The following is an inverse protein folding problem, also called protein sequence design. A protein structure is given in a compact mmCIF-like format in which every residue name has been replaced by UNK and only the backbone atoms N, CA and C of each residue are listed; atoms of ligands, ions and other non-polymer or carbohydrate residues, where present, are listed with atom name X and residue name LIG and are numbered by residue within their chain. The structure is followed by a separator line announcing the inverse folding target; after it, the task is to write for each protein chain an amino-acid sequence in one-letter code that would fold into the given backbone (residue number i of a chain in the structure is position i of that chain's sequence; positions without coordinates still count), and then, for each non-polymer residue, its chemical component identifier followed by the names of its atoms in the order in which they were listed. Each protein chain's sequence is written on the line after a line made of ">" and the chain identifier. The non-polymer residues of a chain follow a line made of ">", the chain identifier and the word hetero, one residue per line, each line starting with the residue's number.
data_IF_994403998378
#
_entry.id   IF_994403998378
#
_cell.length_a   1.000
_cell.length_b   1.000
_cell.length_c   1.000
_cell.angle_alpha   90.00
_cell.angle_beta   90.00
_cell.angle_gamma   90.00
#
_symmetry.space_group_name_H-M   'P 1'
#
loop_
_entity.id
_entity.type
_entity.pdbx_description
1 polymer ?
#
# COMPACT_ATOMS: atom_id res chain seq x y z
N UNK A 1 18.73 13.47 -3.19
CA UNK A 1 17.82 13.48 -2.05
C UNK A 1 16.29 13.09 -2.71
N UNK A 2 15.51 12.60 -1.91
CA UNK A 2 14.21 12.05 -2.98
C UNK A 2 13.16 13.79 -3.11
N UNK A 3 12.93 13.82 -4.24
CA UNK A 3 12.41 15.10 -4.83
C UNK A 3 11.07 14.77 -5.53
N UNK A 4 9.78 15.13 -5.90
CA UNK A 4 8.61 15.60 -6.59
C UNK A 4 9.11 15.58 -7.72
N UNK A 5 8.66 14.46 -8.99
CA UNK A 5 8.81 15.18 -10.05
C UNK A 5 6.96 15.35 -10.70
N UNK A 6 6.30 15.36 -9.96
CA UNK A 6 4.83 15.72 -10.31
C UNK A 6 3.92 15.30 -9.17
N UNK A 7 2.81 16.06 -8.69
CA UNK A 7 1.81 15.74 -8.03
C UNK A 7 0.27 16.25 -9.10
N UNK A 8 -0.18 15.16 -9.01
CA UNK A 8 -1.44 15.47 -9.87
C UNK A 8 -2.54 15.39 -8.96
N UNK A 9 -3.98 16.38 -9.37
CA UNK A 9 -5.07 15.94 -8.67
C UNK A 9 -6.74 15.30 -9.87
N UNK A 10 -6.80 14.49 -9.64
CA UNK A 10 -7.72 13.90 -10.70
C UNK A 10 -8.93 13.87 -9.71
N UNK A 11 -10.15 14.14 -10.30
CA UNK A 11 -11.68 13.61 -10.15
C UNK A 11 -12.78 12.67 -10.45
N UNK A 12 -12.82 11.16 -9.77
CA UNK A 12 -13.74 10.34 -9.79
C UNK A 12 -14.88 10.74 -10.37
N UNK A 13 -15.55 10.07 -11.55
CA UNK A 13 -16.69 10.17 -12.12
C UNK A 13 -17.70 10.04 -11.23
N UNK A 14 -18.67 11.01 -11.27
CA UNK A 14 -19.80 10.68 -9.82
C UNK A 14 -20.39 9.45 -10.38
N UNK A 15 -20.72 9.43 -11.41
CA UNK A 15 -21.52 7.73 -12.08
C UNK A 15 -20.53 6.60 -11.62
N UNK A 16 -19.46 6.85 -11.11
CA UNK A 16 -18.73 5.26 -10.60
C UNK A 16 -18.89 5.26 -9.03
N UNK A 17 -19.37 6.52 -8.10
CA UNK A 17 -19.22 6.40 -6.86
C UNK A 17 -20.57 6.18 -6.31
N UNK A 18 -20.76 4.77 -6.60
CA UNK A 18 -22.06 4.64 -6.03
C UNK A 18 -22.36 4.24 -4.95
N UNK A 19 -22.76 4.99 -3.31
CA UNK A 19 -22.82 5.09 -2.26
C UNK A 19 -21.31 4.79 -1.75
N UNK A 20 -20.46 5.73 -1.63
CA UNK A 20 -19.84 5.51 -0.75
C UNK A 20 -19.86 5.32 0.44
N UNK A 21 -19.48 4.19 1.12
CA UNK A 21 -19.45 3.98 2.56
C UNK A 21 -18.40 4.95 3.36
N UNK A 22 -18.60 5.42 4.61
CA UNK A 22 -17.72 6.01 4.80
C UNK A 22 -16.50 5.19 5.21
N UNK A 23 -15.00 5.61 4.93
CA UNK A 23 -14.12 4.93 5.20
C UNK A 23 -13.64 4.12 6.40
N UNK A 24 -13.23 3.30 6.71
CA UNK A 24 -12.50 2.72 8.05
C UNK A 24 -10.77 3.89 8.55
N UNK A 25 -10.80 3.37 9.10
CA UNK A 25 -9.17 3.82 9.54
C UNK A 25 -8.37 3.41 8.41
N UNK A 26 -8.58 2.16 7.89
CA UNK A 26 -7.30 1.31 7.39
C UNK A 26 -8.39 2.01 5.50
N UNK A 27 -7.29 2.44 5.24
CA UNK A 27 -7.26 3.12 3.77
C UNK A 27 -6.89 2.21 2.54
N UNK A 28 -7.31 1.42 2.48
CA UNK A 28 -7.26 0.33 1.55
C UNK A 28 -8.20 -0.35 0.27
N UNK A 29 -8.43 0.63 0.06
CA UNK A 29 -9.09 0.72 -1.01
C UNK A 29 -9.03 1.36 -2.70
N UNK A 30 -7.48 1.30 -2.84
CA UNK A 30 -6.70 1.57 -3.91
C UNK A 30 -5.43 1.01 -4.20
N UNK A 31 -5.14 0.60 -5.46
CA UNK A 31 -3.83 -0.37 -5.76
C UNK A 31 -3.45 0.45 -7.15
N UNK A 32 -2.39 1.19 -7.45
CA UNK A 32 -1.71 1.26 -8.64
C UNK A 32 -0.70 0.56 -9.55
N UNK A 33 -0.83 0.94 -10.91
CA UNK A 33 0.15 0.28 -11.48
C UNK A 33 0.56 1.60 -12.68
N UNK A 34 1.92 1.57 -13.17
CA UNK A 34 2.81 2.28 -14.10
C UNK A 34 2.84 1.75 -15.15
N UNK A 35 2.10 2.12 -16.02
CA UNK A 35 2.35 1.36 -17.70
C UNK A 35 4.13 1.60 -17.89
N UNK A 36 4.27 0.42 -18.63
CA UNK A 36 5.91 0.42 -19.16
C UNK A 36 6.39 1.39 -19.91
N UNK A 37 5.52 1.74 -20.29
CA UNK A 37 5.93 3.44 -21.54
C UNK A 37 6.12 4.32 -20.22
N UNK A 38 5.69 4.51 -19.15
CA UNK A 38 5.32 5.97 -18.10
C UNK A 38 4.41 6.71 -18.60
N UNK A 39 3.89 6.52 -20.00
CA UNK A 39 3.02 7.82 -20.30
C UNK A 39 1.88 8.11 -19.43
N UNK A 40 1.09 6.77 -18.68
CA UNK A 40 -0.36 6.70 -17.75
C UNK A 40 -0.19 5.71 -16.54
N UNK A 41 -0.78 5.90 -15.50
CA UNK A 41 -1.21 5.55 -14.27
C UNK A 41 -2.43 4.68 -14.53
N UNK A 42 -2.81 3.61 -14.40
CA UNK A 42 -4.06 2.53 -13.73
C UNK A 42 -3.75 2.72 -12.26
N UNK A 43 -5.49 3.57 -12.33
CA UNK A 43 -5.53 3.56 -10.55
C UNK A 43 -6.78 2.48 -10.41
N UNK A 44 -6.74 1.40 -9.61
CA UNK A 44 -7.48 0.96 -9.30
C UNK A 44 -8.23 1.31 -7.74
N UNK A 45 -9.95 1.88 -7.70
CA UNK A 45 -10.45 1.77 -6.77
C UNK A 45 -11.67 1.00 -6.28
N UNK A 46 -11.99 0.71 -5.31
CA UNK A 46 -12.84 -0.26 -4.54
C UNK A 46 -14.06 0.78 -3.79
N UNK A 47 -15.17 1.04 -4.54
CA UNK A 47 -16.33 1.70 -4.40
C UNK A 47 -17.39 0.89 -4.26
N UNK A 48 -18.14 0.91 -3.00
CA UNK A 48 -19.13 -0.63 -2.88
C UNK A 48 -18.79 -1.62 -2.85
N UNK A 49 -19.31 -2.64 -3.43
CA UNK A 49 -18.92 -3.84 -4.72
C UNK A 49 -18.67 -4.39 -5.53
N UNK A 50 -17.75 -3.07 -5.96
CA UNK A 50 -17.21 -2.94 -7.59
C UNK A 50 -16.09 -2.29 -7.92
N UNK A 51 -14.91 -2.93 -8.07
CA UNK A 51 -13.90 -2.36 -8.91
C UNK A 51 -13.70 -1.13 -9.99
N UNK A 52 -13.23 -0.12 -10.03
CA UNK A 52 -13.21 0.26 -11.35
C UNK A 52 -11.93 0.76 -11.78
N UNK A 53 -11.19 0.74 -12.77
CA UNK A 53 -9.91 0.93 -13.43
C UNK A 53 -10.40 2.41 -14.06
N UNK A 54 -9.18 3.71 -13.50
CA UNK A 54 -9.17 4.76 -14.01
C UNK A 54 -7.74 5.11 -14.81
N UNK A 55 -7.37 5.34 -15.70
CA UNK A 55 -6.25 5.90 -16.69
C UNK A 55 -6.21 7.48 -16.17
N UNK A 56 -5.46 7.60 -15.89
CA UNK A 56 -4.56 9.15 -15.47
C UNK A 56 -2.91 9.15 -15.97
N UNK A 57 -3.14 10.60 -16.85
CA UNK A 57 -1.77 10.81 -17.64
C UNK A 57 -0.63 10.93 -16.85
N UNK A 58 0.62 10.38 -16.85
CA UNK A 58 2.19 10.76 -16.34
C UNK A 58 2.68 11.84 -17.16
N UNK A 59 2.29 12.40 -18.11
CA UNK A 59 3.35 13.57 -18.60
C UNK A 59 4.09 14.48 -18.05
N UNK A 60 4.67 15.02 -17.90
CA UNK A 60 5.44 15.60 -17.32
C UNK A 60 5.03 17.03 -16.90
N UNK A 61 4.68 17.64 -15.92
CA UNK A 61 4.16 18.85 -15.40
C UNK A 61 5.31 19.18 -14.04
N UNK A 62 5.03 20.46 -14.35
CA UNK A 62 5.75 21.49 -13.36
C UNK A 62 5.55 21.14 -11.98
N UNK A 63 6.32 21.37 -10.99
CA UNK A 63 6.24 20.83 -9.59
C UNK A 63 5.58 22.16 -9.00
N UNK A 64 4.60 22.95 -8.61
CA UNK A 64 4.35 23.35 -7.69
C UNK A 64 4.55 23.79 -6.09
N UNK A 65 5.72 24.03 -5.29
CA UNK A 65 5.82 24.15 -4.19
C UNK A 65 5.52 25.47 -3.13
N UNK A 66 4.94 24.58 -1.87
CA UNK A 66 4.19 25.47 -1.22
C UNK A 66 5.50 25.94 -0.01
N UNK A 67 5.13 26.46 1.11
CA UNK A 67 5.74 26.31 2.46
C UNK A 67 5.98 25.31 2.96
N UNK A 68 7.27 24.90 3.83
CA UNK A 68 7.75 23.59 4.24
C UNK A 68 7.49 22.83 3.42
N UNK A 69 7.90 22.68 2.23
CA UNK A 69 8.03 21.62 1.06
C UNK A 69 6.35 20.92 1.15
N UNK A 70 5.45 21.33 1.10
CA UNK A 70 4.25 21.22 0.47
C UNK A 70 4.15 21.45 -0.79
N UNK A 71 3.55 20.55 -1.68
CA UNK A 71 3.29 20.23 -2.88
C UNK A 71 2.11 20.76 -2.87
N UNK A 72 1.81 21.09 -3.86
CA UNK A 72 0.38 21.98 -4.32
C UNK A 72 0.09 21.00 -5.91
N UNK A 73 -1.10 20.46 -5.71
CA UNK A 73 -1.47 19.37 -6.65
C UNK A 73 -1.84 20.27 -8.16
N UNK A 74 -1.41 19.64 -9.42
CA UNK A 74 -1.80 20.42 -10.78
C UNK A 74 -3.29 19.83 -10.90
N UNK A 75 -4.25 19.98 -11.63
CA UNK A 75 -5.59 20.13 -11.87
C UNK A 75 -5.22 18.19 -12.89
N UNK A 76 -5.98 17.34 -13.06
CA UNK A 76 -5.75 16.69 -14.54
C UNK A 76 -7.21 16.03 -14.48
N UNK A 77 -7.11 15.58 -15.54
CA UNK A 77 -8.44 14.85 -15.92
C UNK A 77 -8.27 13.45 -16.13
N UNK A 78 -9.39 12.26 -16.00
CA UNK A 78 -9.24 10.88 -16.34
C UNK A 78 -8.94 10.77 -17.36
N UNK A 79 -8.76 10.01 -18.15
CA UNK A 79 -8.50 10.07 -19.36
C UNK A 79 -9.22 8.82 -20.11
N UNK A 80 -9.74 7.56 -19.18
CA UNK A 80 -10.20 6.45 -19.17
C UNK A 80 -11.04 5.87 -17.94
N UNK A 81 -12.25 5.41 -18.33
CA UNK A 81 -12.50 4.92 -16.48
C UNK A 81 -13.66 3.44 -17.30
N UNK A 82 -12.92 2.49 -16.30
CA UNK A 82 -13.51 1.18 -16.94
C UNK A 82 -14.01 0.57 -15.87
N UNK A 83 -14.85 -0.40 -15.61
CA UNK A 83 -15.45 -1.04 -14.74
C UNK A 83 -14.65 -2.59 -14.83
N UNK A 84 -14.06 -3.27 -13.55
CA UNK A 84 -13.66 -4.47 -13.61
C UNK A 84 -14.54 -5.08 -13.60
N UNK A 85 -14.92 -5.86 -14.47
CA UNK A 85 -16.54 -6.40 -14.59
C UNK A 85 -16.40 -8.10 -13.61
N UNK A 86 -15.51 -8.34 -13.20
CA UNK A 86 -15.33 -10.00 -12.71
C UNK A 86 -15.05 -10.34 -11.07
N UNK A 87 -15.61 -8.83 -10.50
CA UNK A 87 -15.47 -9.26 -8.63
C UNK A 87 -17.07 -9.21 -8.08
N UNK A 88 -17.64 -10.17 -8.33
CA UNK A 88 -18.98 -10.66 -7.70
C UNK A 88 -19.22 -10.18 -6.32
N UNK A 89 -18.55 -9.16 -5.55
CA UNK A 89 -18.88 -9.01 -4.49
C UNK A 89 -20.03 -9.13 -3.72
N UNK A 90 -20.72 -9.61 -2.81
CA UNK A 90 -21.75 -9.25 -2.29
C UNK A 90 -22.28 -8.30 -1.20
N UNK A 91 -21.17 -7.78 -0.96
CA UNK A 91 -20.50 -7.11 0.60
C UNK A 91 -19.63 -6.29 0.20
N UNK A 92 -19.55 -4.78 0.58
CA UNK A 92 -18.46 -4.15 0.33
C UNK A 92 -17.06 -4.43 0.35
N UNK A 93 -16.41 -4.31 -0.68
CA UNK A 93 -14.68 -4.06 -0.99
C UNK A 93 -14.06 -3.64 0.18
N UNK A 94 -13.55 -4.23 1.03
CA UNK A 94 -12.72 -3.40 1.84
C UNK A 94 -11.04 -3.46 1.83
N UNK A 95 -10.39 -3.91 1.46
CA UNK A 95 -9.25 -4.12 0.67
C UNK A 95 -9.19 -4.32 -0.69
N UNK A 96 -7.73 -3.78 -1.36
CA UNK A 96 -7.39 -4.53 -2.67
C UNK A 96 -6.16 -4.57 -2.86
N UNK A 97 -5.35 -5.28 -3.57
CA UNK A 97 -3.77 -5.63 -3.73
C UNK A 97 -3.88 -5.77 -4.82
N UNK A 98 -2.65 -5.30 -5.61
CA UNK A 98 -1.91 -5.57 -7.22
C UNK A 98 -0.46 -6.62 -6.52
N UNK A 99 -0.27 -7.83 -7.63
CA UNK A 99 0.67 -8.26 -7.72
C UNK A 99 0.92 -8.54 -9.07
N UNK A 100 2.54 -8.27 -9.55
CA UNK A 100 2.76 -8.80 -10.41
C UNK A 100 3.66 -10.15 -10.69
N UNK A 101 3.02 -10.43 -11.94
CA UNK A 101 4.04 -12.48 -12.46
C UNK A 101 5.42 -12.02 -12.92
N UNK A 102 5.99 -13.08 -12.23
CA UNK A 102 7.46 -12.91 -12.94
C UNK A 102 7.63 -12.93 -14.30
N UNK A 103 7.12 -13.09 -15.41
CA UNK A 103 6.89 -12.92 -16.86
C UNK A 103 6.39 -11.56 -17.12
N UNK A 104 6.12 -11.29 -16.71
CA UNK A 104 5.40 -9.38 -16.83
C UNK A 104 4.20 -8.90 -17.62
N UNK A 105 3.47 -10.04 -18.39
CA UNK A 105 2.68 -9.87 -18.88
C UNK A 105 1.46 -9.98 -18.34
N UNK A 106 1.02 -9.90 -17.00
CA UNK A 106 -0.24 -9.86 -16.37
C UNK A 106 0.26 -9.16 -14.73
N UNK A 107 -1.09 -8.59 -14.40
CA UNK A 107 -1.35 -7.49 -13.35
C UNK A 107 -2.34 -9.30 -12.83
N UNK A 108 -2.22 -9.13 -11.12
CA UNK A 108 -2.90 -10.05 -10.74
C UNK A 108 -3.58 -9.19 -9.42
N UNK A 109 -4.81 -8.89 -9.41
CA UNK A 109 -5.94 -7.81 -8.64
C UNK A 109 -6.40 -8.55 -7.61
N UNK A 110 -6.26 -8.57 -6.69
CA UNK A 110 -6.97 -9.39 -5.02
C UNK A 110 -7.98 -8.37 -4.61
N UNK A 111 -8.97 -8.95 -4.56
CA UNK A 111 -10.12 -8.16 -3.69
C UNK A 111 -10.57 -8.91 -2.33
N UNK A 112 -10.91 -8.24 -1.30
CA UNK A 112 -11.70 -8.89 -0.29
C UNK A 112 -12.72 -7.99 0.12
N UNK A 113 -13.96 -8.30 0.87
CA UNK A 113 -15.04 -7.51 0.85
C UNK A 113 -15.18 -8.06 2.28
N UNK A 114 -16.13 -7.21 2.90
CA UNK A 114 -16.38 -7.41 4.89
C UNK A 114 -16.39 -8.89 5.27
N UNK A 115 -17.22 -9.97 4.45
CA UNK A 115 -17.17 -11.39 5.31
C UNK A 115 -15.80 -11.97 4.88
N UNK A 116 -14.91 -11.29 4.14
CA UNK A 116 -13.52 -11.89 3.79
C UNK A 116 -13.56 -12.39 3.10
N UNK A 117 -14.52 -12.64 1.93
CA UNK A 117 -14.55 -13.53 0.40
C UNK A 117 -13.62 -12.61 -0.26
N UNK A 118 -12.56 -13.59 -0.60
CA UNK A 118 -11.32 -13.23 -1.23
C UNK A 118 -11.74 -13.36 -2.77
N UNK A 119 -11.27 -12.88 -3.52
CA UNK A 119 -11.43 -12.44 -5.33
C UNK A 119 -10.29 -12.41 -5.92
N UNK A 120 -9.30 -13.16 -6.77
CA UNK A 120 -8.32 -13.13 -7.48
C UNK A 120 -9.12 -12.71 -8.77
N UNK A 121 -8.36 -12.09 -9.81
CA UNK A 121 -8.70 -11.41 -11.00
C UNK A 121 -7.00 -10.98 -11.87
N UNK A 122 -6.92 -11.96 -12.98
CA UNK A 122 -5.82 -11.46 -13.83
C UNK A 122 -6.05 -10.68 -14.75
N UNK A 123 -5.90 -9.61 -14.81
CA UNK A 123 -5.62 -8.29 -15.70
C UNK A 123 -4.73 -8.29 -16.74
N UNK A 124 -5.22 -8.06 -18.06
CA UNK A 124 -4.15 -7.80 -19.27
C UNK A 124 -3.26 -6.46 -18.94
N UNK A 125 -1.76 -6.58 -18.96
CA UNK A 125 -0.93 -5.59 -19.50
C UNK A 125 -1.98 -4.59 -20.86
N UNK A 126 -2.32 -5.08 -21.84
CA UNK A 126 -2.33 -4.65 -23.00
C UNK A 126 -3.99 -3.49 -22.28
N UNK A 127 -4.32 -3.61 -21.37
CA UNK A 127 -5.48 -2.51 -20.53
C UNK A 127 -7.02 -3.29 -21.07
N UNK A 128 -7.41 -3.85 -21.51
CA UNK A 128 -8.55 -4.93 -22.23
C UNK A 128 -8.62 -6.27 -20.63
N UNK A 129 -9.25 -5.75 -19.77
CA UNK A 129 -9.39 -6.50 -19.19
C UNK A 129 -10.16 -7.85 -19.46
N UNK A 130 -9.18 -8.89 -19.84
CA UNK A 130 -9.56 -9.95 -19.74
C UNK A 130 -10.14 -10.90 -18.77
N UNK A 131 -11.76 -11.26 -19.43
CA UNK A 131 -12.83 -11.22 -18.06
C UNK A 131 -12.58 -12.93 -17.77
N UNK A 132 -11.35 -13.50 -16.93
CA UNK A 132 -10.84 -14.25 -16.34
C UNK A 132 -11.10 -14.19 -14.70
N UNK A 133 -12.08 -14.71 -14.03
CA UNK A 133 -11.60 -14.84 -12.67
C UNK A 133 -10.38 -15.52 -12.42
N UNK A 134 -9.74 -15.94 -11.75
CA UNK A 134 -8.35 -16.56 -11.56
C UNK A 134 -9.08 -17.81 -10.58
N UNK A 135 -9.60 -17.09 -9.30
CA UNK A 135 -9.90 -17.94 -8.31
C UNK A 135 -10.64 -16.83 -7.23
N UNK A 136 -11.77 -17.96 -6.90
CA UNK A 136 -11.98 -17.20 -5.22
C UNK A 136 -12.38 -18.30 -4.50
N UNK A 137 -11.91 -17.49 -3.00
CA UNK A 137 -12.12 -18.31 -1.59
C UNK A 137 -13.03 -17.72 -0.49
N UNK A 138 -13.66 -18.45 -0.37
CA UNK A 138 -14.68 -18.23 0.91
C UNK A 138 -14.48 -18.73 2.20
N UNK A 139 -14.35 -17.89 3.06
CA UNK A 139 -13.59 -18.42 4.75
C UNK A 139 -14.47 -19.69 5.09
N UNK A 140 -13.90 -20.64 5.94
CA UNK A 140 -14.77 -21.78 6.29
C UNK A 140 -16.15 -21.21 7.30
N UNK A 141 -15.67 -19.87 7.98
CA UNK A 141 -16.73 -19.81 9.17
C UNK A 141 -17.65 -18.37 8.13
N UNK A 142 -18.25 -18.78 7.02
CA UNK A 142 -18.70 -17.22 5.98
C UNK A 142 -20.35 -17.78 6.60
N UNK A 143 -20.21 -16.00 6.78
CA UNK A 143 -21.77 -15.94 7.59
C UNK A 143 -21.60 -15.15 9.51
N UNK A 144 -20.22 -15.87 9.31
CA UNK A 144 -19.70 -14.76 11.02
C UNK A 144 -18.81 -14.16 10.77
N UNK A 145 -19.20 -12.86 11.37
CA UNK A 145 -18.29 -11.51 11.78
C UNK A 145 -18.78 -10.58 10.23
N UNK A 146 -19.72 -10.15 10.18
CA UNK A 146 -20.69 -9.24 9.24
C UNK A 146 -19.52 -8.10 9.77
N UNK A 147 -19.10 -6.89 8.60
CA UNK A 147 -18.99 -5.66 9.03
C UNK A 147 -17.82 -5.30 9.43
N UNK A 148 -17.06 -5.88 9.59
CA UNK A 148 -15.53 -5.72 10.43
C UNK A 148 -14.77 -5.62 9.08
N UNK A 149 -13.39 -4.87 9.21
CA UNK A 149 -12.68 -4.66 8.46
C UNK A 149 -11.84 -5.85 7.70
N UNK A 150 -11.46 -6.12 6.78
CA UNK A 150 -10.97 -7.20 5.89
C UNK A 150 -9.53 -6.76 5.30
N UNK A 151 -8.58 -7.30 5.29
CA UNK A 151 -7.39 -6.66 4.32
C UNK A 151 -6.49 -7.98 3.77
N UNK A 152 -5.92 -7.54 2.40
CA UNK A 152 -5.56 -8.39 1.49
C UNK A 152 -4.17 -8.42 1.47
N UNK A 153 -3.12 -9.19 1.22
CA UNK A 153 -1.75 -9.11 0.72
C UNK A 153 -0.91 -10.28 0.24
N UNK A 154 -0.61 -9.91 -1.00
CA UNK A 154 0.31 -11.06 -1.64
C UNK A 154 1.39 -11.35 -1.44
N UNK A 155 1.91 -13.03 -1.20
CA UNK A 155 3.58 -13.03 -1.04
C UNK A 155 4.10 -12.31 -2.46
N UNK A 156 5.55 -11.77 -2.55
CA UNK A 156 5.98 -11.06 -2.90
C UNK A 156 6.65 -12.36 -4.00
N UNK A 157 6.91 -13.57 -3.75
CA UNK A 157 7.38 -14.75 -4.48
C UNK A 157 6.73 -15.29 -4.97
N UNK A 158 5.50 -15.22 -4.90
CA UNK A 158 4.14 -16.39 -5.28
C UNK A 158 2.58 -15.43 -5.44
N UNK A 159 2.11 -14.90 -6.10
CA UNK A 159 1.33 -14.11 -6.32
C UNK A 159 -0.15 -14.83 -6.01
N UNK A 160 0.08 -16.31 -6.12
CA UNK A 160 -0.81 -17.43 -5.93
C UNK A 160 -1.31 -17.26 -4.35
N UNK A 161 -0.31 -17.33 -3.63
CA UNK A 161 -0.31 -17.25 -1.97
C UNK A 161 -0.73 -15.92 -1.34
N UNK A 162 -2.33 -15.85 -0.69
CA UNK A 162 -2.82 -14.49 -0.03
C UNK A 162 -2.80 -15.13 1.47
N UNK A 163 -2.71 -13.98 1.80
CA UNK A 163 -3.59 -13.81 3.74
C UNK A 163 -4.54 -12.78 3.45
N UNK A 164 -5.41 -13.39 3.83
CA UNK A 164 -6.93 -12.47 4.30
C UNK A 164 -7.15 -12.13 5.63
N UNK A 165 -6.99 -10.94 6.24
CA UNK A 165 -7.21 -10.80 7.73
C UNK A 165 -8.52 -10.69 7.70
N UNK A 166 -9.12 -10.72 8.80
CA UNK A 166 -10.62 -10.37 9.28
C UNK A 166 -10.51 -9.84 10.68
N UNK A 167 -10.89 -8.50 10.72
CA UNK A 167 -10.80 -7.41 12.29
C UNK A 167 -11.76 -8.55 12.77
N UNK A 168 -13.18 -8.60 12.65
CA UNK A 168 -14.00 -9.15 13.62
C UNK A 168 -13.85 -10.42 13.95
N UNK A 169 -12.87 -11.45 13.17
CA UNK A 169 -13.06 -12.86 13.89
C UNK A 169 -11.74 -12.98 14.32
N UNK A 170 -10.79 -11.90 14.64
CA UNK A 170 -9.50 -12.30 14.77
C UNK A 170 -8.57 -12.79 14.52
N UNK A 171 -8.76 -13.17 13.17
CA UNK A 171 -8.16 -14.49 11.97
C UNK A 171 -7.63 -13.69 10.48
N UNK A 172 -7.02 -14.55 10.43
CA UNK A 172 -6.13 -14.29 9.10
C UNK A 172 -6.00 -15.34 8.35
N UNK A 173 -6.01 -15.62 7.19
CA UNK A 173 -6.90 -17.38 6.27
C UNK A 173 -5.79 -17.26 5.39
N UNK A 174 -4.92 -18.24 5.43
CA UNK A 174 -4.08 -18.21 4.46
C UNK A 174 -4.56 -19.57 3.13
N UNK A 175 -4.29 -19.02 1.74
CA UNK A 175 -4.87 -19.21 0.85
C UNK A 175 -3.87 -19.72 -0.30
N UNK A 176 -3.51 -20.98 -1.01
CA UNK A 176 -2.82 -21.24 -2.67
C UNK A 176 -3.85 -21.57 -3.74
N UNK A 177 -4.07 -20.13 -4.07
CA UNK A 177 -4.70 -20.00 -4.93
C UNK A 177 -6.32 -20.02 -4.19
N UNK A 178 -7.38 -21.16 -4.50
CA UNK A 178 -8.25 -21.15 -3.78
C UNK A 178 -8.28 -22.56 -2.77
N UNK A 179 -7.11 -23.04 -2.63
CA UNK A 179 -6.71 -24.17 -1.36
C UNK A 179 -6.53 -23.32 -0.11
N UNK A 180 -7.22 -23.25 0.77
CA UNK A 180 -7.16 -22.78 1.98
C UNK A 180 -6.12 -23.59 3.00
N UNK A 181 -4.97 -22.95 3.24
CA UNK A 181 -3.66 -23.76 4.00
C UNK A 181 -4.26 -23.91 5.11
N UNK A 182 -3.77 -22.96 5.77
CA UNK A 182 -4.27 -22.52 7.52
C UNK A 182 -5.09 -21.09 7.52
N UNK A 183 -5.83 -21.32 8.93
CA UNK A 183 -6.28 -20.29 9.75
C UNK A 183 -5.47 -19.62 11.16
N UNK A 184 -4.87 -19.11 11.08
CA UNK A 184 -4.20 -17.95 12.17
C UNK A 184 -4.98 -17.16 13.12
N UNK A 185 -4.80 -17.15 14.24
CA UNK A 185 -5.41 -16.28 14.84
C UNK A 185 -4.75 -15.86 15.94
N UNK A 186 -5.54 -14.38 15.84
CA UNK A 186 -5.10 -13.68 16.80
C UNK A 186 -5.30 -13.27 17.83
N UNK A 187 -4.42 -12.46 18.71
CA UNK A 187 -4.83 -12.10 20.32
C UNK A 187 -5.71 -11.00 19.98
N UNK A 188 -5.56 -10.15 19.00
CA UNK A 188 -6.15 -8.58 18.98
C UNK A 188 -6.76 -8.83 17.79
N UNK A 189 -7.65 -7.45 17.52
CA UNK A 189 -8.44 -7.06 16.37
C UNK A 189 -7.17 -6.79 15.07
N UNK A 190 -7.05 -7.56 14.06
CA UNK A 190 -6.08 -7.46 13.10
C UNK A 190 -5.92 -6.35 12.39
N UNK A 191 -5.16 -4.95 12.16
CA UNK A 191 -5.40 -3.73 11.14
C UNK A 191 -4.43 -3.44 9.76
N UNK A 192 -3.45 -4.43 10.09
CA UNK A 192 -2.72 -4.23 8.64
C UNK A 192 -1.76 -6.00 8.79
N UNK A 193 -1.42 -6.29 7.92
CA UNK A 193 -0.33 -7.35 7.61
C UNK A 193 0.42 -7.03 5.96
N UNK A 194 1.18 -8.09 6.21
CA UNK A 194 2.27 -7.95 5.05
C UNK A 194 2.79 -9.06 4.99
N UNK A 195 3.61 -9.98 3.86
CA UNK A 195 4.12 -10.85 3.64
C UNK A 195 5.78 -10.32 4.01
N UNK A 196 6.62 -10.76 4.12
CA UNK A 196 8.06 -10.16 4.93
C UNK A 196 9.05 -10.36 3.46
N UNK A 197 9.83 -9.90 2.77
CA UNK A 197 10.74 -9.78 1.84
C UNK A 197 12.11 -10.25 2.31
N UNK A 198 12.12 -11.79 2.47
CA UNK A 198 13.48 -12.00 3.06
C UNK A 198 15.08 -11.95 2.45
N UNK A 199 15.65 -11.84 2.56
CA UNK A 199 16.94 -11.45 1.92
C UNK A 199 18.16 -12.84 2.18
N UNK A 200 17.34 -13.85 2.53
CA UNK A 200 17.26 -15.36 2.21
C UNK A 200 17.08 -15.89 1.01
N UNK A 201 18.65 -16.48 0.08
CA UNK A 201 18.50 -16.78 -1.51
C UNK A 201 17.22 -18.03 -1.84
N UNK A 202 16.48 -17.84 -0.98
CA UNK A 202 15.07 -18.75 -1.65
C UNK A 202 13.95 -18.38 -1.38
N UNK A 203 13.47 -18.78 -2.88
CA UNK A 203 12.49 -17.85 -2.97
C UNK A 203 10.85 -18.14 -1.80
N UNK A 204 10.96 -18.31 -0.91
CA UNK A 204 9.77 -18.61 0.05
C UNK A 204 9.56 -17.73 1.21
N UNK A 205 9.18 -16.51 1.10
CA UNK A 205 8.67 -15.07 1.50
C UNK A 205 7.12 -16.23 2.77
N UNK A 206 7.56 -16.50 3.68
CA UNK A 206 7.21 -17.61 4.47
C UNK A 206 6.91 -16.93 5.69
N UNK A 207 7.12 -15.77 6.13
CA UNK A 207 6.95 -14.96 6.97
C UNK A 207 5.92 -13.80 6.55
N UNK A 208 4.91 -13.56 7.68
CA UNK A 208 3.93 -12.60 7.57
C UNK A 208 3.68 -11.82 8.97
N UNK A 209 3.68 -10.42 8.90
CA UNK A 209 3.81 -9.48 9.64
C UNK A 209 2.51 -9.04 9.74
N UNK A 210 2.12 -8.63 10.93
CA UNK A 210 0.46 -8.32 11.55
C UNK A 210 0.53 -7.62 12.32
N UNK A 211 0.00 -6.35 12.53
CA UNK A 211 -0.15 -5.21 13.57
C UNK A 211 -1.49 -5.86 13.59
N UNK A 212 -2.12 -5.77 15.72
CA UNK A 212 -3.12 -6.16 15.96
C UNK A 212 -2.89 -5.72 17.47
N UNK A 213 -4.30 -4.71 17.71
CA UNK A 213 -4.08 -3.67 18.75
C UNK A 213 -2.85 -2.96 19.27
N UNK A 214 -1.99 -3.05 19.90
CA UNK A 214 -1.00 -2.80 20.37
C UNK A 214 0.51 -3.30 20.26
N UNK A 215 0.21 -4.51 19.31
CA UNK A 215 1.36 -5.15 19.55
C UNK A 215 1.38 -5.44 17.46
N UNK A 216 3.12 -5.81 17.12
CA UNK A 216 3.51 -6.44 16.10
C UNK A 216 4.11 -7.34 16.39
N UNK A 217 3.09 -8.77 15.66
CA UNK A 217 3.45 -10.17 15.43
C UNK A 217 3.45 -10.64 14.33
N UNK A 218 4.48 -11.39 14.41
CA UNK A 218 5.17 -12.43 13.08
C UNK A 218 4.94 -13.75 13.11
N UNK A 219 4.59 -14.09 11.76
CA UNK A 219 4.48 -15.60 11.85
C UNK A 219 5.38 -16.32 10.73
N UNK A 220 5.56 -17.38 10.82
CA UNK A 220 6.22 -18.22 9.89
C UNK A 220 5.42 -19.36 9.70
N UNK A 221 5.00 -19.11 8.23
CA UNK A 221 3.38 -20.11 8.09
C UNK A 221 4.22 -21.26 7.65
N UNK A 222 5.18 -21.72 7.85
CA UNK A 222 5.69 -23.00 7.92
C UNK A 222 5.92 -23.85 9.09
N UNK A 223 5.99 -22.94 10.16
CA UNK A 223 5.88 -23.92 11.40
C UNK A 223 4.43 -23.97 11.78
N UNK A 224 4.33 -24.91 12.52
CA UNK A 224 3.26 -25.59 13.36
C UNK A 224 3.21 -25.17 14.69
N UNK A 225 4.46 -25.23 15.14
CA UNK A 225 4.21 -24.96 16.67
C UNK A 225 4.05 -23.47 17.43
N UNK A 226 3.11 -23.09 18.41
CA UNK A 226 2.59 -21.72 18.75
C UNK A 226 1.53 -21.41 17.69
N UNK A 227 1.50 -22.57 16.48
CA UNK A 227 0.31 -21.54 15.37
C UNK A 227 1.08 -20.97 14.41
N UNK A 228 2.44 -20.97 14.23
CA UNK A 228 3.33 -20.38 13.63
C UNK A 228 3.66 -19.05 14.16
N UNK A 229 3.37 -18.58 15.21
CA UNK A 229 3.85 -17.25 15.90
C UNK A 229 5.47 -17.27 16.23
N UNK A 230 6.16 -16.80 15.37
CA UNK A 230 7.92 -16.51 16.34
C UNK A 230 8.01 -15.52 16.95
N UNK A 231 7.68 -14.12 16.88
CA UNK A 231 7.95 -13.30 17.51
C UNK A 231 6.47 -12.40 18.20
N UNK A 232 6.73 -11.60 18.86
CA UNK A 232 5.75 -10.29 18.76
C UNK A 232 6.55 -9.49 19.66
N UNK A 233 6.09 -8.44 19.04
CA UNK A 233 6.42 -7.17 19.83
C UNK A 233 5.61 -6.37 20.13
N UNK A 234 5.57 -5.59 21.59
CA UNK A 234 4.55 -4.82 22.30
C UNK A 234 5.08 -3.39 22.43
N UNK A 235 4.11 -2.68 21.93
CA UNK A 235 4.06 -1.09 22.17
C UNK A 235 3.73 -0.63 23.64
N UNK A 236 3.66 1.04 23.42
CA UNK A 236 3.09 1.15 24.89
C UNK A 236 1.62 0.39 25.01
N UNK A 237 0.77 0.71 26.48
CA UNK A 237 -0.20 0.64 26.37
C UNK A 237 -1.38 1.26 25.63
N UNK A 238 -2.30 0.99 25.32
CA UNK A 238 -3.00 2.44 24.33
C UNK A 238 -2.34 2.47 23.10
N UNK A 239 -1.55 2.33 22.82
CA UNK A 239 -1.04 3.30 21.43
C UNK A 239 -1.22 1.85 20.00
N UNK A 240 -2.47 1.81 19.75
CA UNK A 240 -2.49 1.24 18.70
C UNK A 240 -2.23 1.43 17.62
N UNK A 241 -1.33 -0.12 17.17
CA UNK A 241 -1.12 0.22 15.80
C UNK A 241 -2.36 -0.21 14.29
N UNK A 242 -1.86 0.47 13.43
CA UNK A 242 -2.67 0.75 12.10
C UNK A 242 -2.18 -0.32 11.55
N UNK A 243 -0.88 -0.25 10.90
CA UNK A 243 -0.33 -0.17 9.83
C UNK A 243 0.84 -0.54 9.86
N UNK A 244 1.53 -1.82 8.67
CA UNK A 244 2.57 -2.10 8.75
C UNK A 244 3.37 -2.42 7.87
N UNK A 245 4.26 -2.21 6.54
CA UNK A 245 4.76 -2.46 5.59
C UNK A 245 6.55 -2.98 5.82
N UNK A 246 6.80 -3.56 4.88
CA UNK A 246 8.49 -4.38 4.67
C UNK A 246 8.52 -3.61 3.31
N UNK A 247 10.47 -3.80 3.63
CA UNK A 247 11.39 -3.26 2.76
C UNK A 247 12.09 -4.91 2.66
N UNK A 248 13.20 -5.06 1.69
CA UNK A 248 14.00 -6.02 2.01
C UNK A 248 15.00 -6.27 3.21
N UNK A 249 15.00 -4.96 4.32
CA UNK A 249 16.06 -5.02 5.26
C UNK A 249 15.22 -4.76 6.39
N UNK A 250 13.97 -4.14 6.31
CA UNK A 250 13.34 -3.13 7.69
C UNK A 250 11.73 -3.74 7.42
N UNK A 251 11.64 -3.45 8.85
CA UNK A 251 9.66 -3.42 8.92
C UNK A 251 9.36 -1.81 9.61
N UNK A 252 8.51 -1.15 9.15
CA UNK A 252 8.15 0.09 9.44
C UNK A 252 6.68 -0.64 9.96
N UNK A 253 6.33 0.08 11.21
CA UNK A 253 4.88 0.18 12.24
C UNK A 253 4.83 1.54 12.48
N UNK A 254 2.98 2.15 12.33
CA UNK A 254 2.55 2.95 12.50
C UNK A 254 1.47 3.03 13.15
N UNK A 255 1.00 4.19 13.98
CA UNK A 255 -0.42 3.87 14.41
C UNK A 255 -0.79 5.09 15.24
N UNK A 256 -1.61 5.40 16.49
CA UNK A 256 -2.14 5.96 17.24
C UNK A 256 -1.37 7.06 17.93
N UNK A 257 0.07 6.59 18.26
CA UNK A 257 1.10 7.05 18.71
C UNK A 257 1.65 8.31 17.79
N UNK A 258 1.25 8.32 16.30
CA UNK A 258 1.79 9.03 15.47
C UNK A 258 3.54 9.25 15.34
N UNK A 259 4.11 7.93 15.55
CA UNK A 259 5.04 7.72 15.52
C UNK A 259 5.27 6.40 14.31
N UNK A 260 6.59 6.54 13.87
CA UNK A 260 6.84 5.63 12.49
C UNK A 260 7.96 5.05 13.49
N UNK A 261 8.02 3.71 13.52
CA UNK A 261 9.31 3.17 14.45
C UNK A 261 9.53 1.66 13.15
N UNK A 262 10.79 1.86 13.21
CA UNK A 262 11.76 0.63 12.27
C UNK A 262 12.52 -0.15 12.56
N UNK A 263 11.91 -1.52 12.64
CA UNK A 263 12.65 -2.62 13.25
C UNK A 263 13.44 -3.52 12.07
N UNK A 264 14.65 -3.88 12.91
CA UNK A 264 15.70 -5.04 11.92
C UNK A 264 15.14 -6.14 11.73
N UNK A 265 14.43 -7.19 11.20
CA UNK A 265 13.91 -7.92 11.18
C UNK A 265 14.62 -9.33 11.66
N UNK A 266 16.06 -8.90 11.94
CA UNK A 266 17.06 -9.90 12.02
C UNK A 266 17.30 -10.00 13.37
N UNK A 267 17.16 -8.80 14.22
CA UNK A 267 16.99 -8.68 15.80
C UNK A 267 15.92 -8.15 16.61
N UNK A 268 14.97 -7.96 15.90
CA UNK A 268 13.28 -7.67 15.83
C UNK A 268 14.08 -6.28 17.05
N UNK A 269 14.65 -5.63 17.05
CA UNK A 269 15.38 -4.43 17.72
C UNK A 269 14.78 -3.28 16.99
N UNK A 270 14.81 -1.92 17.58
CA UNK A 270 14.05 -0.75 17.10
C UNK A 270 15.89 -0.30 16.64
N UNK A 271 15.34 0.15 15.28
CA UNK A 271 16.46 0.56 15.13
C UNK A 271 16.53 2.63 14.50
N UNK A 272 15.08 2.82 14.81
CA UNK A 272 14.60 4.15 14.69
C UNK A 272 13.49 4.45 15.27
N UNK A 273 13.19 5.55 16.08
CA UNK A 273 11.81 5.94 16.03
C UNK A 273 11.55 7.47 16.38
N UNK A 274 10.65 7.53 14.94
CA UNK A 274 10.04 9.02 14.26
C UNK A 274 8.68 9.68 15.18
N UNK A 275 9.41 10.05 16.14
CA UNK A 275 7.94 9.99 17.37
C UNK A 275 7.49 11.60 16.39
N UNK A 276 5.81 11.69 16.69
CA UNK A 276 4.72 12.62 16.08
C UNK A 276 5.43 13.55 15.02
N UNK A 277 5.95 12.09 14.10
CA UNK A 277 5.75 12.75 12.53
C UNK A 277 4.62 13.15 12.05
N UNK A 278 3.69 12.68 11.99
CA UNK A 278 2.27 12.86 11.88
C UNK A 278 1.23 13.84 12.88
N UNK A 279 0.40 15.05 12.22
CA UNK A 279 -0.12 15.34 13.40
C UNK A 279 -1.41 14.87 13.78
N UNK A 280 -1.83 13.70 13.19
CA UNK A 280 -2.73 12.45 13.34
C UNK A 280 -2.25 11.34 13.01
N UNK A 281 -2.84 10.07 13.63
CA UNK A 281 -2.81 8.73 13.66
C UNK A 281 -2.25 8.85 12.46
N UNK A 282 -1.20 7.38 12.12
CA UNK A 282 -0.85 7.04 10.87
C UNK A 282 -1.58 5.74 10.55
N UNK A 283 -1.77 5.54 9.27
CA UNK A 283 -2.87 4.80 8.86
C UNK A 283 -2.34 3.85 7.51
N UNK A 284 -1.56 4.56 6.99
CA UNK A 284 -0.36 3.73 5.88
C UNK A 284 0.92 4.16 5.96
N UNK A 285 1.64 2.98 5.37
CA UNK A 285 2.74 3.14 5.40
C UNK A 285 3.68 2.81 4.28
N UNK A 286 3.98 2.96 3.53
CA UNK A 286 5.53 2.47 2.32
C UNK A 286 6.55 3.04 2.25
N UNK A 287 7.56 1.92 2.54
CA UNK A 287 9.18 2.42 1.84
C UNK A 287 9.33 2.57 0.40
N UNK A 288 10.33 3.72 0.56
CA UNK A 288 10.75 3.82 -0.87
C UNK A 288 10.86 2.62 -1.73
N UNK A 289 10.91 2.83 -3.27
CA UNK A 289 11.61 1.36 -4.23
C UNK A 289 12.95 1.85 -4.37
N UNK A 290 13.17 3.99 -4.32
CA UNK A 290 14.60 4.03 -4.78
C UNK A 290 15.53 3.91 -3.93
N UNK A 291 15.38 4.51 -2.87
CA UNK A 291 15.97 4.48 -1.32
C UNK A 291 15.10 4.01 -0.22
N UNK A 292 15.82 2.73 0.52
CA UNK A 292 14.69 2.18 1.36
C UNK A 292 15.42 3.38 2.78
N UNK A 293 16.06 4.31 2.54
CA UNK A 293 16.30 5.27 4.12
C UNK A 293 14.90 6.38 4.21
N UNK A 294 14.08 6.00 3.23
CA UNK A 294 12.98 7.32 3.05
C UNK A 294 11.28 6.11 2.85
N UNK A 295 10.87 6.65 4.19
CA UNK A 295 9.55 6.18 3.89
C UNK A 295 8.38 7.41 4.01
N UNK A 296 7.13 6.82 3.02
CA UNK A 296 6.07 7.37 2.84
C UNK A 296 4.90 7.42 4.39
N UNK A 297 4.42 8.40 4.55
CA UNK A 297 3.87 8.31 5.97
C UNK A 297 2.03 8.67 5.09
N UNK A 298 0.85 7.85 5.67
CA UNK A 298 -0.15 8.84 5.30
C UNK A 298 -1.16 8.77 7.19
N UNK A 299 -1.81 9.76 6.98
CA UNK A 299 -2.34 10.28 8.22
C UNK A 299 -3.67 10.37 7.85
N UNK A 300 -4.53 10.10 9.03
CA UNK A 300 -5.68 10.13 9.05
C UNK A 300 -6.36 11.42 8.46
N UNK A 301 -5.18 12.32 8.49
CA UNK A 301 -6.04 13.86 8.26
C UNK A 301 -5.43 14.31 7.25
N UNK A 302 -6.19 13.48 5.99
CA UNK A 302 -5.86 14.48 5.22
C UNK A 302 -3.99 14.20 4.17
N UNK A 303 -3.04 14.26 5.67
CA UNK A 303 -1.61 14.77 5.22
C UNK A 303 -0.95 13.08 4.53
N UNK A 304 -0.15 13.22 3.61
CA UNK A 304 0.89 12.47 2.73
C UNK A 304 2.22 13.18 3.31
N UNK A 305 3.08 12.12 3.66
CA UNK A 305 4.73 12.96 3.92
C UNK A 305 5.66 11.56 3.59
N UNK A 306 6.54 12.49 2.57
CA UNK A 306 8.05 11.54 2.83
C UNK A 306 8.93 11.98 3.49
N UNK A 307 9.68 11.33 4.34
CA UNK A 307 10.99 11.53 5.04
C UNK A 307 11.95 10.74 4.89
N UNK A 308 13.14 10.72 5.75
CA UNK A 308 14.35 10.21 5.82
C UNK A 308 13.98 9.58 7.40
N UNK A 309 13.88 8.39 7.85
CA UNK A 309 13.63 7.75 8.97
C UNK A 309 14.52 7.90 10.06
N UNK A 310 15.85 7.56 9.11
CA UNK A 310 17.03 7.82 10.36
C UNK A 310 17.54 9.31 11.03
N UNK A 311 17.29 10.15 9.72
CA UNK A 311 17.44 11.61 10.60
C UNK A 311 16.02 11.96 11.28
N UNK A 312 15.10 11.58 10.85
CA UNK A 312 13.73 11.74 11.75
C UNK A 312 13.08 13.27 11.00
N UNK A 313 13.43 12.85 9.41
CA UNK A 313 13.74 14.68 9.15
C UNK A 313 12.42 14.17 7.66
N UNK A 314 11.31 15.25 7.36
CA UNK A 314 10.47 15.07 6.61
C UNK A 314 11.38 16.42 5.08
N UNK A 315 10.53 15.31 4.30
CA UNK A 315 11.30 15.79 2.83
C UNK A 315 10.52 16.65 1.99
N UNK A 316 8.72 16.00 1.61
CA UNK A 316 8.24 16.51 1.19
C UNK A 316 6.66 16.10 1.51
N UNK A 317 5.99 17.00 1.36
CA UNK A 317 4.34 16.73 1.58
C UNK A 317 3.22 17.06 0.91
N UNK A 318 2.43 16.68 0.98
CA UNK A 318 1.11 17.13 0.22
C UNK A 318 -0.05 16.58 1.31
N UNK A 319 -1.47 17.32 0.05
CA UNK A 319 -2.51 17.08 1.10
C UNK A 319 -3.61 16.56 0.42
N UNK A 320 -4.95 15.44 0.59
CA UNK A 320 -6.18 15.65 0.20
C UNK A 320 -6.47 16.25 0.89
N UNK A 321 -8.18 16.27 0.21
CA UNK A 321 -9.47 17.79 0.20
C UNK A 321 -9.98 16.65 1.54
N UNK A 322 -10.28 15.57 1.52
CA UNK A 322 -10.95 14.79 2.65
C UNK A 322 -10.62 13.50 3.07
N UNK A 323 -11.32 12.33 3.76
CA UNK A 323 -10.62 11.36 4.54
C UNK A 323 -10.38 10.61 3.57
N UNK A 324 -9.28 9.84 3.22
CA UNK A 324 -8.80 9.03 2.45
C UNK A 324 -9.10 7.42 2.56
N UNK A 325 -9.75 6.99 1.51
CA UNK A 325 -10.35 5.87 1.25
C UNK A 325 -9.47 4.86 0.77
N UNK A 326 -8.39 5.12 0.27
CA UNK A 326 -6.77 4.36 -0.24
C UNK A 326 -5.80 5.23 -0.18
N UNK A 327 -5.03 4.44 -0.21
CA UNK A 327 -3.22 5.58 -0.30
C UNK A 327 -2.50 3.63 -0.37
N UNK A 328 -2.13 4.06 -1.70
CA UNK A 328 -0.87 3.13 -1.89
C UNK A 328 0.22 3.48 -2.70
N UNK A 329 1.39 2.65 -2.86
CA UNK A 329 2.59 2.99 -3.46
C UNK A 329 2.55 2.06 -4.91
N UNK A 330 3.16 2.18 -6.04
CA UNK A 330 3.04 1.28 -6.84
C UNK A 330 4.50 0.46 -6.32
N UNK A 331 4.31 -1.09 -7.33
CA UNK A 331 5.09 -1.60 -6.50
C UNK A 331 7.20 -1.34 -6.68
N UNK A 332 6.99 -1.18 -8.45
CA UNK A 332 8.36 -1.00 -8.49
C UNK A 332 9.37 -0.32 -8.66
N UNK A 333 8.13 1.45 -8.55
CA UNK A 333 8.18 2.48 -8.82
C UNK A 333 7.92 3.83 -7.05
N UNK A 334 8.34 4.80 -7.48
CA UNK A 334 7.85 5.87 -6.03
C UNK A 334 6.79 6.81 -6.86
N UNK A 335 5.35 5.79 -7.27
CA UNK A 335 4.54 6.90 -7.38
C UNK A 335 3.71 6.37 -6.44
N UNK A 336 3.00 7.56 -5.63
CA UNK A 336 2.22 7.27 -4.72
C UNK A 336 0.93 7.45 -5.26
N UNK A 337 -0.60 6.86 -4.71
CA UNK A 337 -1.82 7.50 -4.62
C UNK A 337 -2.55 7.57 -3.88
N UNK A 338 -3.46 8.32 -3.80
CA UNK A 338 -4.33 8.56 -2.97
C UNK A 338 -5.79 8.58 -3.09
N UNK A 339 -6.51 8.33 -2.88
CA UNK A 339 -8.15 8.34 -2.79
C UNK A 339 -8.87 9.01 -1.56
N UNK A 340 -9.78 10.06 -2.17
CA UNK A 340 -10.31 10.61 -0.93
C UNK A 340 -11.84 10.38 -1.25
N UNK A 341 -12.75 10.42 -0.01
CA UNK A 341 -14.03 10.39 0.36
C UNK A 341 -15.16 11.47 -1.03
N UNK A 342 -14.26 12.46 -1.08
CA UNK A 342 -14.65 13.75 -2.18
C UNK A 342 -14.91 13.36 -3.30
N UNK A 343 -14.19 12.06 -3.69
CA UNK A 343 -14.26 11.60 -4.88
C UNK A 343 -12.62 12.00 -6.05
N UNK A 344 -11.91 12.54 -4.92
CA UNK A 344 -10.54 13.26 -5.41
C UNK A 344 -9.39 12.15 -5.23
N UNK A 345 -8.43 11.85 -6.59
CA UNK A 345 -7.44 11.49 -6.62
C UNK A 345 -6.19 11.83 -6.54
N UNK A 346 -5.40 11.39 -6.01
CA UNK A 346 -3.74 12.20 -5.89
C UNK A 346 -2.95 11.41 -6.12
N UNK A 347 -1.94 11.65 -7.29
CA UNK A 347 -0.60 10.87 -8.31
C UNK A 347 0.29 11.87 -7.49
N UNK A 348 0.97 11.39 -6.73
CA UNK A 348 2.86 12.01 -6.65
C UNK A 348 3.65 10.80 -7.40
N UNK A 349 4.48 11.32 -8.07
CA UNK A 349 5.66 10.91 -8.58
C UNK A 349 6.82 11.12 -8.17
N UNK A 350 7.49 10.18 -7.83
CA UNK A 350 8.91 10.80 -6.48
C UNK A 350 9.99 10.21 -7.28
N UNK A 351 11.14 11.35 -7.35
CA UNK A 351 12.81 10.82 -7.87
C UNK A 351 13.33 11.14 -7.23
N UNK A 352 14.50 10.90 -7.62
CA UNK A 352 15.91 10.92 -6.93
C UNK A 352 16.57 11.77 -7.19
N UNK A 353 16.78 13.26 -6.80
CA UNK A 353 17.25 14.21 -6.98
C UNK A 353 19.18 14.02 -8.15
N UNK A 354 18.74 13.78 -9.66
CA UNK A 354 20.48 13.86 -10.12
C UNK A 354 20.90 15.20 -9.82
N UNK A 355 22.02 14.96 -9.51
CA UNK A 355 22.96 16.09 -9.22
C UNK A 355 23.67 15.99 -10.54
N UNK A 356 23.36 16.81 -11.59
CA UNK A 356 24.06 17.16 -12.64
C UNK A 356 25.23 17.53 -12.06
N UNK A 357 26.71 17.35 -11.99
CA UNK A 357 27.81 17.64 -11.84
C UNK A 357 28.09 18.67 -12.67
N UNK A 358 28.09 19.69 -12.61
CA UNK A 358 28.34 20.93 -13.62
C UNK A 358 30.14 20.85 -13.73
N UNK A 359 30.53 20.13 -14.55
CA UNK A 359 31.89 20.43 -14.82
C UNK A 359 32.12 21.56 -15.79
N UNK A 360 31.74 22.82 -15.17
CA UNK A 360 32.43 24.02 -15.88
C UNK A 360 33.88 23.74 -16.23
N UNK A 361 34.55 23.36 -17.36
CA UNK A 361 35.14 23.62 -17.77
C UNK A 361 36.40 24.97 -17.44
N UNK A 362 37.30 24.81 -16.87
CA UNK A 362 38.49 25.89 -16.75
C UNK A 362 39.10 25.64 -18.39
N UNK A 363 38.87 25.99 -19.45
CA UNK A 363 39.66 26.46 -20.12
C UNK A 363 40.82 27.39 -19.59
N UNK A 364 41.65 26.58 -19.18
CA UNK A 364 43.30 27.48 -19.12
C UNK A 364 44.02 27.71 -20.53
N UNK A 365 43.34 28.82 -20.89
CA UNK A 365 44.17 29.66 -22.12
C UNK A 365 45.62 29.51 -21.72
N UNK A 366 46.65 29.47 -22.75
CA UNK A 366 47.85 29.45 -22.52
C UNK A 366 48.67 30.80 -23.48
N UNK A 367 48.49 31.36 -22.97
CA UNK A 367 49.32 32.99 -23.95
C UNK A 367 50.15 32.45 -23.89
N UNK A 368 50.45 32.51 -25.87
CA UNK A 368 52.04 32.19 -26.63
C UNK A 368 52.99 33.38 -26.57
#
# INVERSE_FOLDING_TARGET
>A
MLEAKSLRKATVPRSLLQHPSPGNVQSNRLALHVNDDNSSCWVYIASGCRIYKLEISMQDSLVNRGKESLLIPEQCEVMNSSLVNHCPHRSEIQSIALAETERSDCLILGSVDSYGHLIVSKLDNSGKDVDRLTFSALPRDCGVGEGGWAGICFSPSQWCMAAVARSFCKSIDVYDQDIHLQTIRTLWYPSSLCFMQTLCSGNDSSLLAVTEGCQLSIWDLRMKENGGCVHRICGSLGDIFYTVCSSSTNIAVGGADRTVTIYDPRRWSALSRWVHCSKYEITGLAFSSIDSDYVYVQGVDYEVLCGQWRDSKKVLSFRGDSNWLGFSKCANRDVLGGWCDSGSIFLADITKENYIQSTDGLSNGVPS
#
